data_IF_582659075420
#
_entry.id   IF_582659075420
#
_cell.length_a   1.000
_cell.length_b   1.000
_cell.length_c   1.000
_cell.angle_alpha   90.00
_cell.angle_beta   90.00
_cell.angle_gamma   90.00
#
_symmetry.space_group_name_H-M   'P 1'
#
loop_
_entity.id
_entity.type
_entity.pdbx_description
1 polymer ?
#
# COMPACT_ATOMS: atom_id res chain seq x y z
N UNK A 1 3.33 30.85 30.87
CA UNK A 1 2.53 30.41 30.32
C UNK A 1 3.97 29.75 28.88
N UNK A 2 4.64 30.52 28.46
CA UNK A 2 5.80 29.96 28.00
C UNK A 2 6.87 29.41 28.57
N UNK A 3 6.24 28.43 30.41
CA UNK A 3 7.36 27.50 30.46
C UNK A 3 7.01 26.26 30.25
N UNK A 4 5.84 25.92 29.56
CA UNK A 4 5.80 24.88 29.38
C UNK A 4 5.72 23.92 27.81
N UNK A 5 6.73 25.36 26.99
CA UNK A 5 7.05 24.49 25.80
C UNK A 5 8.44 24.33 25.37
N UNK A 6 9.18 24.47 27.11
CA UNK A 6 10.33 24.50 27.24
C UNK A 6 10.66 23.07 27.48
N UNK A 7 11.27 22.20 26.75
CA UNK A 7 11.68 20.68 27.29
C UNK A 7 12.04 20.01 28.82
N UNK A 8 12.82 21.25 29.07
CA UNK A 8 14.08 21.14 29.85
C UNK A 8 13.39 21.84 31.33
N UNK A 9 12.52 22.42 30.89
CA UNK A 9 11.47 23.64 32.27
C UNK A 9 10.08 22.43 32.45
N UNK A 10 9.51 21.89 31.30
CA UNK A 10 8.51 21.01 31.58
C UNK A 10 8.59 19.72 31.99
N UNK A 11 10.07 19.26 32.02
CA UNK A 11 10.42 17.98 32.93
C UNK A 11 11.00 18.30 34.16
N UNK A 12 10.82 19.52 34.45
CA UNK A 12 11.73 20.05 35.80
C UNK A 12 10.12 19.82 36.67
N UNK A 13 9.15 20.64 36.07
CA UNK A 13 7.93 21.15 36.95
C UNK A 13 7.10 19.66 37.16
N UNK A 14 7.21 18.65 35.76
CA UNK A 14 6.09 17.30 36.28
C UNK A 14 7.28 16.45 37.02
N UNK A 15 8.42 16.46 37.41
CA UNK A 15 9.21 15.60 38.42
C UNK A 15 9.20 16.56 39.75
N UNK A 16 8.96 17.30 40.35
CA UNK A 16 8.81 18.30 40.65
C UNK A 16 7.30 17.89 42.03
N UNK A 17 6.27 17.92 40.80
CA UNK A 17 5.03 18.04 41.48
C UNK A 17 4.09 16.90 40.89
N UNK A 18 4.95 15.84 40.22
CA UNK A 18 3.30 14.70 39.80
C UNK A 18 3.85 13.32 39.81
N UNK A 19 5.49 12.78 40.25
CA UNK A 19 6.06 11.34 39.56
C UNK A 19 6.56 10.74 40.65
N UNK A 20 5.41 10.16 41.64
CA UNK A 20 5.62 9.28 43.42
C UNK A 20 5.71 7.86 42.96
N UNK A 21 6.21 7.74 41.71
CA UNK A 21 6.35 5.96 41.37
C UNK A 21 7.21 6.08 40.05
N UNK A 22 8.47 6.69 40.04
CA UNK A 22 9.49 6.69 39.38
C UNK A 22 8.71 6.73 37.68
N UNK A 23 10.42 6.94 36.69
CA UNK A 23 9.75 7.02 35.40
C UNK A 23 10.76 5.29 34.62
N UNK A 24 10.33 5.07 33.59
CA UNK A 24 10.53 4.09 32.97
C UNK A 24 12.06 4.63 32.41
N UNK A 25 13.10 3.85 32.17
CA UNK A 25 14.21 3.99 32.04
C UNK A 25 14.38 4.09 30.02
N UNK A 26 13.41 3.54 29.48
CA UNK A 26 13.41 3.56 28.29
C UNK A 26 12.81 4.76 28.02
N UNK A 27 12.60 5.56 28.26
CA UNK A 27 11.91 7.22 28.64
C UNK A 27 12.48 8.35 28.05
N UNK A 28 13.79 7.94 28.82
CA UNK A 28 15.14 8.15 29.19
C UNK A 28 16.37 8.61 27.96
N UNK A 29 15.85 7.32 27.35
CA UNK A 29 17.13 6.91 26.62
C UNK A 29 16.65 7.32 24.94
N UNK A 30 15.34 7.22 24.55
CA UNK A 30 14.66 7.84 23.40
C UNK A 30 14.94 9.43 23.35
N UNK A 31 14.50 9.78 25.01
CA UNK A 31 14.71 11.31 24.74
C UNK A 31 15.99 11.85 24.57
N UNK A 32 16.93 11.11 25.06
CA UNK A 32 18.29 11.21 25.42
C UNK A 32 18.55 11.26 23.58
N UNK A 33 18.54 11.12 22.97
CA UNK A 33 18.65 10.73 21.09
C UNK A 33 18.49 11.48 20.78
N UNK A 34 17.05 12.56 21.22
CA UNK A 34 16.86 13.53 20.17
C UNK A 34 17.75 14.73 20.50
N UNK A 35 18.54 14.82 21.20
CA UNK A 35 19.59 16.08 21.58
C UNK A 35 20.64 15.78 20.54
N UNK A 36 21.09 15.00 19.57
CA UNK A 36 22.18 14.57 18.71
C UNK A 36 21.98 15.22 17.14
N UNK A 37 20.38 14.98 16.92
CA UNK A 37 20.30 14.79 15.31
C UNK A 37 19.66 16.41 15.17
N UNK A 38 19.52 17.30 16.10
CA UNK A 38 19.11 18.18 15.34
C UNK A 38 17.16 18.07 14.63
N UNK A 39 16.91 17.81 15.98
CA UNK A 39 15.36 16.74 15.25
C UNK A 39 14.40 18.45 15.25
N UNK A 40 13.44 18.88 14.60
CA UNK A 40 12.32 19.19 14.79
C UNK A 40 10.97 18.27 15.28
N UNK A 41 10.40 19.29 16.24
CA UNK A 41 9.13 18.67 17.47
C UNK A 41 8.16 18.13 15.97
N UNK A 42 7.88 17.00 15.38
CA UNK A 42 6.80 16.90 14.43
C UNK A 42 5.82 17.08 15.44
N UNK A 43 4.11 17.40 14.72
CA UNK A 43 2.87 17.50 15.09
C UNK A 43 2.53 16.75 15.85
N UNK A 44 3.44 15.08 15.56
CA UNK A 44 2.97 13.57 16.23
C UNK A 44 3.25 13.88 17.85
N UNK A 45 4.15 14.39 18.30
CA UNK A 45 5.16 14.92 19.12
C UNK A 45 3.96 15.55 20.36
N UNK A 46 3.66 17.08 19.21
CA UNK A 46 2.89 17.56 19.75
C UNK A 46 1.68 17.54 20.00
N UNK A 47 1.19 16.15 19.61
CA UNK A 47 -0.29 15.58 19.59
C UNK A 47 -0.06 14.96 20.84
N UNK A 48 1.22 14.13 20.74
CA UNK A 48 1.03 13.12 22.38
C UNK A 48 1.45 14.11 23.40
N UNK A 49 1.82 15.23 23.32
CA UNK A 49 1.79 16.24 24.46
C UNK A 49 0.35 16.44 25.07
N UNK A 50 -0.19 16.94 23.45
CA UNK A 50 -2.05 17.32 23.84
C UNK A 50 -2.63 16.24 24.73
N UNK A 51 -2.36 15.10 24.42
CA UNK A 51 -3.09 13.72 24.98
C UNK A 51 -2.94 13.39 26.44
N UNK A 52 -1.27 13.56 26.41
CA UNK A 52 -1.23 13.74 28.26
C UNK A 52 -1.76 15.07 29.02
N UNK A 53 -1.82 16.12 28.20
CA UNK A 53 -2.49 17.18 29.06
C UNK A 53 -3.87 16.57 29.17
N UNK A 54 -4.48 16.18 27.74
CA UNK A 54 -5.89 16.01 28.39
C UNK A 54 -6.37 14.75 29.10
N UNK A 55 -5.56 13.74 29.17
CA UNK A 55 -5.72 12.69 30.33
C UNK A 55 -5.88 13.09 31.65
N UNK A 56 -4.64 14.71 32.57
CA UNK A 56 -4.61 15.17 33.14
C UNK A 56 -6.45 15.94 34.22
N UNK A 57 -6.65 15.90 32.41
CA UNK A 57 -8.39 16.71 32.93
C UNK A 57 -9.49 15.91 32.54
N UNK A 58 -10.16 15.26 34.30
CA UNK A 58 -11.66 15.09 34.38
C UNK A 58 -12.00 14.92 35.89
N UNK A 59 -12.93 15.70 36.40
CA UNK A 59 -13.91 15.92 35.45
C UNK A 59 -14.30 16.93 36.87
N UNK A 60 -13.65 18.62 36.38
CA UNK A 60 -14.87 19.38 37.00
C UNK A 60 -14.97 20.44 36.63
N UNK A 61 -16.31 21.06 35.53
CA UNK A 61 -16.90 22.21 35.13
C UNK A 61 -16.25 23.34 34.57
N UNK A 62 -16.32 23.42 32.96
CA UNK A 62 -16.54 24.48 32.29
C UNK A 62 -17.06 24.10 31.11
N UNK A 63 -17.81 25.42 30.82
CA UNK A 63 -19.39 25.08 29.98
C UNK A 63 -18.67 25.47 28.82
N UNK A 64 -18.42 24.92 27.76
CA UNK A 64 -18.89 25.57 26.08
C UNK A 64 -19.13 24.34 25.61
N UNK A 65 -20.26 25.04 24.24
CA UNK A 65 -21.05 24.25 23.75
C UNK A 65 -20.39 23.65 22.15
N UNK A 66 -20.92 21.76 21.99
CA UNK A 66 -20.09 21.05 21.10
C UNK A 66 -20.43 21.58 19.53
N UNK A 67 -20.26 21.49 18.68
CA UNK A 67 -20.32 21.12 17.21
C UNK A 67 -20.33 19.34 17.21
N UNK A 68 -21.41 18.83 16.89
CA UNK A 68 -20.87 17.37 17.36
C UNK A 68 -20.05 16.65 16.02
N UNK A 69 -19.15 16.11 15.95
CA UNK A 69 -18.32 15.21 15.30
C UNK A 69 -18.93 14.05 15.81
N UNK A 70 -19.23 12.46 15.12
CA UNK A 70 -19.38 11.33 15.57
C UNK A 70 -18.35 10.48 15.73
N UNK A 71 -18.15 10.55 17.73
CA UNK A 71 -17.39 9.56 17.66
C UNK A 71 -17.89 8.02 18.13
N UNK A 72 -16.76 7.16 17.18
CA UNK A 72 -17.62 6.22 16.56
C UNK A 72 -16.56 5.28 18.45
N UNK A 73 -17.69 4.60 19.23
CA UNK A 73 -17.61 3.76 20.53
C UNK A 73 -16.69 3.01 19.86
N UNK A 74 -15.64 2.57 20.15
CA UNK A 74 -14.58 1.18 20.03
C UNK A 74 -15.06 0.71 21.53
N UNK A 75 -16.40 -0.25 21.51
CA UNK A 75 -16.61 -1.15 22.51
C UNK A 75 -15.19 -2.18 23.10
N UNK A 76 -14.26 -1.92 24.37
CA UNK A 76 -13.72 -2.67 24.10
C UNK A 76 -13.63 -4.02 25.22
N UNK A 77 -13.57 -4.96 23.46
CA UNK A 77 -13.51 -6.16 23.79
C UNK A 77 -13.03 -6.97 24.93
N UNK A 78 -13.74 -6.97 26.30
CA UNK A 78 -12.93 -7.39 27.48
C UNK A 78 -13.26 -8.87 27.88
N UNK A 79 -12.07 -9.31 27.18
CA UNK A 79 -12.15 -10.97 27.02
C UNK A 79 -11.50 -11.19 28.26
N UNK A 80 -11.87 -11.77 29.33
CA UNK A 80 -11.11 -12.53 30.56
C UNK A 80 -10.07 -13.14 30.21
N UNK A 81 -8.71 -12.79 30.63
CA UNK A 81 -6.95 -13.46 30.40
C UNK A 81 -7.46 -14.74 30.44
N UNK A 82 -7.90 -15.35 29.57
CA UNK A 82 -7.23 -17.53 29.19
C UNK A 82 -5.75 -16.95 29.26
N UNK A 83 -5.58 -18.64 29.65
CA UNK A 83 -3.92 -18.66 30.00
C UNK A 83 -3.79 -19.30 28.79
N UNK A 84 -2.38 -19.12 28.30
CA UNK A 84 -1.38 -19.29 27.37
C UNK A 84 -1.18 -21.28 27.67
N UNK A 85 -1.62 -21.93 26.85
CA UNK A 85 -1.36 -23.76 26.79
C UNK A 85 0.38 -23.60 27.02
N UNK A 86 0.82 -24.80 27.16
CA UNK A 86 1.69 -25.10 26.92
C UNK A 86 2.50 -25.72 25.56
N UNK A 87 3.38 -24.80 24.62
CA UNK A 87 3.64 -25.68 23.59
C UNK A 87 4.45 -26.83 23.68
N UNK A 88 5.08 -26.89 25.16
CA UNK A 88 6.38 -28.38 25.24
C UNK A 88 5.16 -29.16 25.75
N UNK A 89 4.28 -28.97 26.84
CA UNK A 89 3.60 -29.52 27.74
C UNK A 89 2.33 -29.98 27.17
N UNK A 90 1.79 -29.44 26.51
CA UNK A 90 0.54 -29.68 25.87
C UNK A 90 0.80 -29.20 24.16
N UNK A 91 1.02 -29.76 23.43
CA UNK A 91 1.34 -29.42 22.19
C UNK A 91 -0.41 -29.06 21.09
N UNK A 92 -1.22 -30.14 21.68
CA UNK A 92 -2.55 -29.92 21.01
C UNK A 92 -3.34 -29.09 21.82
N UNK A 93 -3.30 -29.13 22.91
CA UNK A 93 -4.26 -27.79 23.76
C UNK A 93 -3.19 -26.24 22.82
N UNK A 94 -2.10 -26.20 23.19
CA UNK A 94 -1.58 -24.88 22.21
C UNK A 94 -2.35 -24.54 21.28
N UNK A 95 -2.26 -25.65 20.22
CA UNK A 95 -2.52 -25.50 18.65
C UNK A 95 -3.93 -25.23 18.61
N UNK A 96 -5.04 -25.98 19.17
CA UNK A 96 -6.25 -25.43 19.36
C UNK A 96 -6.42 -24.32 19.75
N UNK A 97 -6.17 -23.72 21.15
CA UNK A 97 -6.00 -22.73 21.27
C UNK A 97 -5.44 -21.29 20.42
N UNK A 98 -4.41 -21.56 19.76
CA UNK A 98 -4.02 -20.69 18.89
C UNK A 98 -4.58 -20.72 17.57
N UNK A 99 -5.23 -21.66 16.89
CA UNK A 99 -6.29 -21.45 15.79
C UNK A 99 -7.12 -20.64 16.19
N UNK A 100 -8.17 -20.89 17.35
CA UNK A 100 -9.51 -20.15 18.11
C UNK A 100 -8.62 -18.99 18.17
N UNK A 101 -7.14 -18.42 18.16
CA UNK A 101 -7.30 -16.71 18.68
C UNK A 101 -7.10 -16.35 17.10
N UNK A 102 -6.49 -17.33 15.99
CA UNK A 102 -6.39 -17.37 14.65
C UNK A 102 -7.78 -16.59 13.89
N UNK A 103 -8.84 -17.33 14.79
CA UNK A 103 -10.07 -17.15 13.94
C UNK A 103 -10.77 -15.76 14.52
N UNK A 104 -10.83 -16.13 15.81
CA UNK A 104 -10.87 -14.74 16.24
C UNK A 104 -10.44 -13.19 16.22
N UNK A 105 -8.98 -13.30 15.59
CA UNK A 105 -8.07 -12.06 15.00
C UNK A 105 -8.89 -12.25 13.62
N UNK A 106 -9.24 -13.05 12.85
CA UNK A 106 -10.14 -12.95 11.60
C UNK A 106 -11.21 -12.45 11.79
N UNK A 107 -12.07 -12.71 12.34
CA UNK A 107 -13.14 -12.08 12.81
C UNK A 107 -13.31 -10.68 12.94
N UNK A 108 -12.54 -10.27 13.82
CA UNK A 108 -11.85 -8.66 14.11
C UNK A 108 -11.75 -7.75 13.20
N UNK A 109 -10.92 -8.68 12.14
CA UNK A 109 -10.07 -7.80 11.02
C UNK A 109 -11.34 -8.02 10.22
N UNK A 110 -12.42 -8.37 10.13
CA UNK A 110 -13.47 -8.60 9.20
C UNK A 110 -14.27 -7.46 9.25
N UNK A 111 -14.81 -7.69 10.99
CA UNK A 111 -15.16 -6.20 11.31
C UNK A 111 -14.78 -5.26 11.02
N UNK A 112 -13.63 -4.98 11.41
CA UNK A 112 -12.42 -3.47 11.03
C UNK A 112 -12.72 -3.56 9.96
N UNK A 113 -12.47 -4.05 8.77
CA UNK A 113 -12.28 -4.24 7.14
C UNK A 113 -13.57 -3.79 6.78
N UNK A 114 -14.72 -3.85 7.24
CA UNK A 114 -16.52 -2.80 6.95
C UNK A 114 -16.04 -1.59 7.22
N UNK A 115 -15.22 -1.28 8.46
CA UNK A 115 -15.18 0.27 8.98
C UNK A 115 -13.64 0.60 8.53
N UNK A 116 -12.80 -0.09 7.65
CA UNK A 116 -11.52 0.14 6.88
C UNK A 116 -11.97 0.68 5.51
N UNK A 117 -12.84 1.29 5.27
CA UNK A 117 -13.04 1.90 3.86
C UNK A 117 -12.08 2.78 3.75
N UNK A 118 -11.40 3.09 5.45
CA UNK A 118 -10.12 4.28 5.00
C UNK A 118 -9.05 4.03 4.82
N UNK A 119 -8.74 2.36 4.64
CA UNK A 119 -7.53 2.23 4.29
C UNK A 119 -7.61 1.57 2.79
N UNK A 120 -8.39 1.98 2.01
CA UNK A 120 -8.18 1.60 0.40
C UNK A 120 -7.60 2.80 0.16
N UNK A 121 -6.55 3.05 0.44
CA UNK A 121 -5.35 3.63 0.09
C UNK A 121 -4.28 2.88 -0.90
N UNK A 122 -3.73 3.69 -1.86
CA UNK A 122 -2.76 3.20 -2.38
C UNK A 122 -1.58 3.26 -1.86
N UNK A 123 -1.02 2.35 -2.43
CA UNK A 123 0.89 1.80 -1.51
C UNK A 123 1.85 2.09 -2.13
N UNK A 124 1.43 3.81 -2.18
CA UNK A 124 2.75 4.73 -2.80
C UNK A 124 3.78 4.89 -2.14
N UNK A 125 3.51 4.29 -0.83
CA UNK A 125 5.27 4.47 -0.25
C UNK A 125 5.83 3.36 -0.30
N UNK A 126 5.78 2.62 -1.10
CA UNK A 126 6.27 1.19 -1.77
C UNK A 126 7.13 2.05 -3.01
N UNK A 127 6.58 2.65 -3.44
CA UNK A 127 7.28 3.78 -4.85
C UNK A 127 8.41 4.61 -4.79
N UNK A 128 9.35 4.33 -5.40
CA UNK A 128 10.61 5.65 -5.38
C UNK A 128 10.63 6.65 -5.73
N UNK A 129 9.76 6.70 -7.06
CA UNK A 129 9.87 7.27 -7.93
C UNK A 129 8.57 8.30 -7.89
N UNK A 130 9.01 9.74 -7.24
CA UNK A 130 8.13 11.35 -7.04
C UNK A 130 7.25 11.31 -8.04
N UNK A 131 7.32 11.37 -9.10
CA UNK A 131 6.26 11.09 -10.42
C UNK A 131 5.28 11.07 -10.06
N UNK A 132 5.39 9.46 -10.23
CA UNK A 132 4.29 8.10 -9.76
C UNK A 132 3.49 8.47 -8.29
N UNK A 133 3.81 8.58 -7.44
CA UNK A 133 3.28 8.96 -6.13
C UNK A 133 2.91 10.06 -6.53
N UNK A 134 3.10 11.17 -7.06
CA UNK A 134 2.20 12.68 -7.57
C UNK A 134 1.08 12.27 -8.42
N UNK A 135 0.87 11.96 -8.88
CA UNK A 135 -0.04 11.07 -9.60
C UNK A 135 -1.18 10.14 -9.15
N UNK A 136 -0.47 9.35 -8.09
CA UNK A 136 -1.38 8.93 -7.48
C UNK A 136 -2.35 9.69 -6.17
N UNK A 137 -1.39 10.32 -5.94
CA UNK A 137 -2.22 11.19 -4.38
C UNK A 137 -2.55 12.58 -5.27
N UNK A 138 -2.36 13.15 -6.28
CA UNK A 138 -3.86 13.77 -7.30
C UNK A 138 -5.18 13.21 -7.58
N UNK A 139 -5.07 11.75 -7.93
CA UNK A 139 -6.19 11.13 -8.05
C UNK A 139 -6.79 11.16 -7.03
N UNK A 140 -5.88 10.98 -5.85
CA UNK A 140 -7.12 10.71 -3.91
C UNK A 140 -7.33 11.78 -4.04
N UNK A 141 -6.69 13.60 -4.11
CA UNK A 141 -7.05 14.41 -3.54
C UNK A 141 -8.19 14.99 -4.31
N UNK A 142 -8.35 14.84 -5.55
CA UNK A 142 -9.13 14.85 -6.58
C UNK A 142 -10.51 14.30 -6.14
N UNK A 143 -10.33 12.87 -5.90
CA UNK A 143 -11.53 11.92 -5.09
C UNK A 143 -12.42 12.98 -3.77
N UNK A 144 -11.34 12.88 -3.18
CA UNK A 144 -11.83 13.50 -1.56
C UNK A 144 -11.97 14.93 -1.35
N UNK A 145 -11.86 15.53 -2.62
CA UNK A 145 -12.19 16.99 -2.44
C UNK A 145 -13.60 17.12 -3.26
N UNK A 146 -14.05 16.05 -3.99
CA UNK A 146 -15.15 16.37 -4.74
C UNK A 146 -16.90 15.70 -4.66
N UNK A 147 -16.07 14.68 -3.26
CA UNK A 147 -17.58 13.68 -2.73
C UNK A 147 -18.31 14.21 -2.74
N UNK A 148 -18.51 15.93 -2.09
CA UNK A 148 -19.40 16.64 -2.00
C UNK A 148 -19.66 17.41 -2.88
N UNK A 149 -19.45 16.96 -4.19
CA UNK A 149 -19.82 18.30 -5.56
C UNK A 149 -20.53 17.62 -6.45
N UNK A 150 -21.68 18.23 -6.43
CA UNK A 150 -22.57 17.62 -7.83
C UNK A 150 -22.36 17.65 -9.37
N UNK A 151 -21.25 18.64 -9.74
CA UNK A 151 -21.25 18.66 -10.88
C UNK A 151 -19.46 19.11 -11.51
N UNK A 152 -18.53 18.01 -10.83
CA UNK A 152 -17.12 17.62 -11.37
C UNK A 152 -17.25 16.54 -11.97
N UNK A 153 -16.24 16.25 -13.20
CA UNK A 153 -15.74 15.86 -14.20
C UNK A 153 -14.80 14.57 -12.92
N UNK A 154 -15.41 13.48 -12.70
CA UNK A 154 -14.27 12.71 -11.92
C UNK A 154 -13.96 11.66 -12.65
N UNK A 155 -13.73 12.04 -13.94
CA UNK A 155 -12.97 11.20 -14.86
C UNK A 155 -11.50 11.61 -14.34
N UNK A 156 -11.11 12.77 -14.11
CA UNK A 156 -9.67 13.02 -13.30
C UNK A 156 -9.37 11.82 -12.70
N UNK A 157 -9.73 11.44 -11.65
CA UNK A 157 -9.74 10.20 -10.90
C UNK A 157 -8.83 9.10 -11.28
N UNK A 158 -9.66 8.33 -12.34
CA UNK A 158 -8.90 7.58 -12.81
C UNK A 158 -8.00 8.07 -14.08
N UNK A 159 -8.37 8.96 -15.04
CA UNK A 159 -6.84 9.47 -15.66
C UNK A 159 -5.31 9.71 -14.85
N UNK A 160 -5.75 9.87 -13.32
CA UNK A 160 -4.62 10.12 -12.98
C UNK A 160 -3.89 8.40 -11.98
N UNK A 161 -5.15 7.86 -11.90
CA UNK A 161 -4.46 6.23 -11.81
C UNK A 161 -4.13 5.68 -13.11
N UNK A 162 -4.93 6.15 -14.35
CA UNK A 162 -4.31 5.33 -15.16
C UNK A 162 -2.82 6.11 -15.84
N UNK A 163 -2.34 7.09 -15.68
CA UNK A 163 -1.44 7.86 -15.80
C UNK A 163 -0.12 7.12 -14.15
N UNK A 164 -0.46 7.56 -13.72
CA UNK A 164 0.70 6.42 -12.50
C UNK A 164 0.89 4.87 -12.57
N UNK A 165 -0.26 4.07 -13.86
CA UNK A 165 0.14 2.51 -13.67
C UNK A 165 0.77 2.73 -15.15
N UNK A 166 0.66 3.64 -16.34
CA UNK A 166 1.71 4.04 -17.29
C UNK A 166 3.03 3.83 -17.23
N UNK A 167 3.32 5.05 -16.17
CA UNK A 167 4.66 5.65 -15.50
C UNK A 167 5.25 4.71 -14.84
N UNK A 168 4.76 3.44 -14.03
CA UNK A 168 4.77 2.18 -13.07
C UNK A 168 5.29 1.69 -14.49
N UNK A 169 5.04 0.85 -15.54
CA UNK A 169 5.04 0.45 -16.23
C UNK A 169 6.28 0.81 -17.38
N UNK A 170 6.28 1.61 -17.76
CA UNK A 170 7.44 2.65 -18.26
C UNK A 170 8.82 2.28 -17.14
N UNK A 171 8.45 2.87 -16.13
CA UNK A 171 9.86 3.04 -15.02
C UNK A 171 9.64 1.23 -15.05
N UNK A 172 9.46 0.05 -14.87
CA UNK A 172 9.65 -1.11 -14.48
C UNK A 172 9.55 -2.04 -15.45
N UNK A 173 8.93 -2.00 -16.75
CA UNK A 173 9.03 -2.76 -17.67
C UNK A 173 9.64 -2.35 -19.05
N UNK A 174 9.57 -1.10 -19.82
CA UNK A 174 10.30 -0.43 -20.57
C UNK A 174 11.96 -0.01 -20.09
N UNK A 175 11.80 -0.46 -18.94
CA UNK A 175 13.53 -0.21 -18.55
C UNK A 175 14.35 -1.28 -19.14
N UNK A 176 13.52 -2.84 -18.78
CA UNK A 176 14.27 -4.04 -19.24
C UNK A 176 14.35 -4.06 -20.56
N UNK A 177 13.25 -3.52 -21.41
CA UNK A 177 13.56 -3.77 -22.80
C UNK A 177 14.34 -2.65 -23.60
N UNK A 178 15.54 -1.41 -22.56
CA UNK A 178 15.88 -0.93 -23.37
C UNK A 178 17.16 -1.12 -25.05
N UNK A 179 17.76 -2.27 -23.92
CA UNK A 179 18.92 -3.07 -24.95
C UNK A 179 18.14 -3.52 -26.52
N UNK A 180 17.11 -4.31 -26.40
CA UNK A 180 16.56 -4.24 -27.99
C UNK A 180 15.79 -2.74 -28.18
N UNK A 181 15.45 -1.81 -27.62
CA UNK A 181 15.00 -0.61 -28.24
C UNK A 181 16.16 0.11 -29.03
N UNK A 182 17.68 -0.05 -28.29
CA UNK A 182 18.39 -0.14 -29.02
C UNK A 182 19.18 -0.59 -30.01
N UNK A 183 19.09 -2.02 -30.04
CA UNK A 183 18.93 -2.78 -30.86
C UNK A 183 18.63 -3.15 -32.48
N UNK A 184 17.24 -2.29 -31.97
CA UNK A 184 16.03 -2.38 -33.62
C UNK A 184 16.00 -0.75 -33.78
N UNK A 185 16.46 0.09 -33.31
CA UNK A 185 16.26 1.74 -33.64
C UNK A 185 16.69 1.85 -34.85
N UNK A 186 17.53 1.26 -35.23
CA UNK A 186 18.21 1.22 -36.86
C UNK A 186 17.08 0.84 -37.70
N UNK A 187 16.61 -0.34 -37.77
CA UNK A 187 15.29 -0.91 -38.59
C UNK A 187 14.06 -0.15 -38.54
N UNK A 188 13.69 0.50 -37.18
CA UNK A 188 12.29 1.07 -36.67
C UNK A 188 12.83 2.67 -37.50
N UNK A 189 13.87 3.38 -37.49
CA UNK A 189 14.22 4.42 -38.50
C UNK A 189 13.83 4.35 -40.26
N UNK A 190 14.36 3.06 -40.50
CA UNK A 190 14.09 2.64 -41.65
C UNK A 190 12.78 2.29 -42.10
N UNK A 191 12.16 1.95 -41.60
CA UNK A 191 10.29 1.54 -41.68
C UNK A 191 10.75 0.05 -42.21
N UNK A 192 11.59 -0.21 -41.47
CA UNK A 192 11.88 -1.95 -42.08
C UNK A 192 11.36 -2.53 -40.68
N UNK A 193 10.54 -2.75 -39.97
CA UNK A 193 10.02 -3.00 -39.24
C UNK A 193 8.40 -3.25 -39.29
N UNK A 194 7.92 -4.43 -38.66
CA UNK A 194 6.62 -4.68 -38.99
C UNK A 194 5.54 -3.81 -38.55
N UNK A 195 4.16 -3.85 -38.93
CA UNK A 195 3.40 -2.46 -38.88
C UNK A 195 2.66 -3.12 -37.29
N UNK A 196 2.70 -4.29 -36.95
CA UNK A 196 2.26 -4.75 -35.75
C UNK A 196 3.27 -4.25 -34.53
N UNK A 197 5.06 -4.84 -34.82
CA UNK A 197 5.53 -4.44 -33.75
C UNK A 197 5.99 -2.77 -33.79
N UNK A 198 5.51 -1.90 -34.84
CA UNK A 198 5.33 -0.50 -34.93
C UNK A 198 4.05 -0.22 -34.23
N UNK A 199 2.70 -0.66 -34.01
CA UNK A 199 1.94 -0.20 -33.14
C UNK A 199 2.07 -0.82 -31.68
N UNK A 200 2.81 -1.82 -31.17
CA UNK A 200 3.28 -2.03 -29.92
C UNK A 200 3.90 -1.23 -29.35
N UNK A 201 5.47 -1.46 -29.70
CA UNK A 201 6.46 -0.74 -29.49
C UNK A 201 6.98 0.36 -29.82
N UNK A 202 6.35 0.85 -30.88
CA UNK A 202 6.82 2.19 -31.70
C UNK A 202 6.72 3.77 -30.94
N UNK A 203 6.23 3.17 -29.70
CA UNK A 203 6.03 4.57 -28.71
C UNK A 203 7.81 4.46 -28.12
N UNK A 204 8.15 3.55 -27.56
CA UNK A 204 9.39 3.01 -27.00
C UNK A 204 10.58 3.29 -28.13
N UNK A 205 10.38 3.26 -29.21
CA UNK A 205 11.44 3.93 -30.60
C UNK A 205 11.24 5.35 -30.05
N UNK A 206 10.23 5.85 -29.67
CA UNK A 206 10.59 7.25 -30.21
C UNK A 206 10.55 8.01 -28.93
N UNK A 207 11.34 7.07 -28.35
CA UNK A 207 11.80 7.38 -26.38
C UNK A 207 10.22 8.40 -26.19
N UNK A 208 9.01 7.84 -26.11
CA UNK A 208 7.74 7.65 -25.13
C UNK A 208 6.99 6.42 -24.62
N UNK A 209 6.61 6.92 -23.54
CA UNK A 209 5.57 5.72 -22.42
C UNK A 209 4.91 5.23 -23.32
N UNK A 210 4.69 3.94 -23.86
CA UNK A 210 3.65 3.35 -23.77
C UNK A 210 2.17 3.39 -23.53
N UNK A 211 1.28 3.62 -23.89
CA UNK A 211 -0.38 4.07 -23.17
C UNK A 211 -0.58 3.16 -22.80
N UNK A 212 -1.53 2.87 -21.70
CA UNK A 212 -2.21 2.38 -20.91
C UNK A 212 -3.13 1.29 -22.05
N UNK A 213 -3.96 1.72 -22.91
CA UNK A 213 -4.73 0.81 -24.10
C UNK A 213 -3.40 0.01 -24.71
N UNK A 214 -2.30 0.34 -25.28
CA UNK A 214 -1.32 -0.24 -26.30
C UNK A 214 -0.65 -1.39 -24.85
N UNK A 215 -0.51 -1.34 -23.90
CA UNK A 215 -0.19 -2.71 -22.74
C UNK A 215 -1.09 -3.29 -22.66
N UNK A 216 -2.56 -3.28 -22.97
CA UNK A 216 -3.28 -4.08 -22.79
C UNK A 216 -3.50 -4.47 -24.42
N UNK A 217 -3.08 -3.96 -25.29
CA UNK A 217 -2.69 -5.09 -26.53
C UNK A 217 -1.49 -5.87 -26.18
N UNK A 218 -0.92 -5.16 -25.60
CA UNK A 218 0.95 -5.65 -25.81
C UNK A 218 0.75 -7.46 -24.64
N UNK A 219 0.16 -7.05 -23.50
CA UNK A 219 -0.30 -8.03 -22.89
C UNK A 219 -1.13 -9.05 -22.95
N UNK A 220 -2.31 -8.89 -24.35
CA UNK A 220 -3.27 -9.62 -24.73
C UNK A 220 -2.87 -10.74 -25.58
N UNK A 221 -1.47 -10.14 -26.40
CA UNK A 221 -0.81 -11.11 -27.02
C UNK A 221 -0.05 -11.85 -26.92
N UNK A 222 0.43 -12.26 -25.32
CA UNK A 222 2.14 -12.50 -25.49
C UNK A 222 2.56 -13.37 -25.41
N UNK A 223 1.21 -14.49 -25.40
CA UNK A 223 1.48 -15.96 -25.30
C UNK A 223 1.09 -16.24 -27.41
N UNK A 224 1.08 -15.60 -27.79
CA UNK A 224 0.97 -15.55 -29.20
C UNK A 224 1.96 -16.32 -29.76
N UNK A 225 1.91 -17.21 -30.65
CA UNK A 225 3.13 -17.47 -31.41
C UNK A 225 3.30 -16.13 -32.29
N UNK A 226 4.40 -15.53 -32.59
CA UNK A 226 4.40 -14.62 -33.38
C UNK A 226 5.52 -15.44 -34.52
N UNK A 227 5.54 -14.90 -35.46
CA UNK A 227 6.18 -15.00 -36.94
C UNK A 227 7.41 -13.56 -37.18
N UNK A 228 6.73 -12.31 -36.96
CA UNK A 228 7.77 -10.97 -36.25
C UNK A 228 8.61 -11.30 -35.28
N UNK A 229 10.10 -11.69 -35.65
CA UNK A 229 11.27 -11.83 -34.93
C UNK A 229 11.45 -10.81 -33.73
N UNK A 230 11.38 -9.49 -34.37
CA UNK A 230 11.11 -8.42 -33.06
C UNK A 230 10.34 -8.73 -32.00
N UNK A 231 9.10 -9.01 -32.17
CA UNK A 231 8.10 -9.06 -31.27
C UNK A 231 8.40 -10.45 -30.55
N UNK A 232 8.72 -11.24 -30.80
CA UNK A 232 9.50 -12.93 -30.33
C UNK A 232 10.79 -12.15 -29.38
N UNK A 233 11.31 -11.35 -29.93
CA UNK A 233 12.77 -11.14 -28.77
C UNK A 233 12.33 -10.07 -27.65
N UNK A 234 10.92 -8.89 -27.79
CA UNK A 234 10.84 -8.30 -27.11
C UNK A 234 9.55 -9.00 -25.88
N UNK A 235 8.99 -9.84 -26.07
CA UNK A 235 7.90 -10.41 -25.36
C UNK A 235 9.10 -12.28 -24.61
N UNK A 236 10.12 -12.34 -25.34
CA UNK A 236 10.93 -13.40 -24.20
C UNK A 236 11.57 -12.54 -23.73
N UNK A 237 12.04 -11.19 -23.50
CA UNK A 237 12.67 -9.88 -22.46
C UNK A 237 11.85 -9.92 -21.66
N UNK A 238 10.21 -9.52 -21.64
CA UNK A 238 9.40 -9.32 -20.90
C UNK A 238 9.51 -11.08 -20.08
N UNK A 239 9.54 -12.18 -20.60
CA UNK A 239 9.30 -13.50 -20.08
C UNK A 239 10.30 -14.26 -19.45
N UNK A 240 11.74 -13.30 -19.43
CA UNK A 240 13.03 -13.13 -18.83
C UNK A 240 12.77 -12.93 -17.57
N UNK A 241 12.15 -11.37 -17.25
CA UNK A 241 12.19 -10.60 -16.35
C UNK A 241 11.14 -10.93 -15.40
N UNK A 242 10.38 -11.48 -15.46
CA UNK A 242 8.61 -11.33 -15.16
C UNK A 242 8.22 -12.55 -15.24
N UNK A 243 7.58 -13.33 -14.29
CA UNK A 243 7.01 -14.65 -14.01
C UNK A 243 5.68 -14.48 -14.39
N UNK A 244 4.93 -15.56 -15.13
CA UNK A 244 3.59 -15.61 -15.39
C UNK A 244 2.45 -14.97 -14.84
N UNK A 245 2.53 -14.76 -13.94
CA UNK A 245 1.59 -14.35 -12.20
C UNK A 245 1.64 -12.72 -12.15
N UNK A 246 2.76 -12.24 -12.15
CA UNK A 246 3.39 -10.64 -12.50
C UNK A 246 2.55 -10.42 -13.89
N UNK A 247 3.00 -10.95 -14.63
CA UNK A 247 2.57 -10.43 -15.59
C UNK A 247 0.44 -10.58 -16.08
N UNK A 248 0.10 -11.37 -15.66
CA UNK A 248 -1.06 -11.73 -15.30
C UNK A 248 -1.76 -10.45 -14.70
N UNK A 249 -1.53 -10.12 -13.19
CA UNK A 249 -1.52 -8.95 -12.14
C UNK A 249 -1.28 -7.64 -13.35
N UNK A 250 -0.67 -7.25 -14.23
CA UNK A 250 0.13 -5.98 -14.76
C UNK A 250 -1.41 -6.04 -15.71
N UNK A 251 -1.78 -7.45 -16.72
CA UNK A 251 -2.57 -7.55 -17.30
C UNK A 251 -4.08 -6.70 -16.89
N UNK A 252 -4.79 -7.88 -15.92
CA UNK A 252 -5.69 -7.43 -15.15
C UNK A 252 -6.09 -6.00 -14.70
N UNK A 253 -5.02 -5.35 -14.24
CA UNK A 253 -5.11 -4.14 -13.53
C UNK A 253 -5.34 -2.92 -15.16
N UNK A 254 -4.12 -3.58 -16.13
CA UNK A 254 -4.70 -2.65 -17.65
C UNK A 254 -6.12 -2.79 -18.12
N UNK A 255 -6.32 -4.25 -18.22
CA UNK A 255 -7.78 -4.39 -18.69
C UNK A 255 -8.59 -3.69 -18.47
N UNK A 256 -9.30 -3.47 -17.01
CA UNK A 256 -9.68 -2.92 -15.94
C UNK A 256 -9.74 -1.18 -16.18
N UNK A 257 -8.51 -0.70 -15.98
CA UNK A 257 -8.50 0.53 -16.18
C UNK A 257 -8.59 1.25 -16.88
N UNK A 258 -8.25 0.63 -18.00
CA UNK A 258 -8.27 1.19 -19.68
C UNK A 258 -10.16 1.44 -19.90
N UNK A 259 -10.51 0.39 -19.58
CA UNK A 259 -12.27 0.45 -19.76
C UNK A 259 -12.96 1.80 -19.03
N UNK A 260 -12.68 2.26 -18.21
CA UNK A 260 -12.92 3.29 -17.47
C UNK A 260 -12.45 4.51 -17.73
N UNK A 261 -11.37 4.42 -18.54
CA UNK A 261 -10.59 5.79 -19.23
C UNK A 261 -11.68 6.15 -20.13
N UNK A 262 -11.89 7.18 -19.68
CA UNK A 262 -12.99 7.79 -20.61
C UNK A 262 -12.56 8.25 -21.97
N UNK A 263 -12.67 8.37 -23.33
CA UNK A 263 -11.97 8.99 -24.26
C UNK A 263 -12.93 10.86 -23.99
N UNK A 264 -12.16 12.02 -24.16
CA UNK A 264 -12.13 13.26 -23.88
C UNK A 264 -13.94 13.35 -23.83
N UNK A 265 -14.46 12.81 -24.98
CA UNK A 265 -15.71 13.31 -25.30
C UNK A 265 -16.93 12.85 -23.93
N UNK A 266 -16.55 11.78 -23.08
CA UNK A 266 -17.45 11.71 -21.92
C UNK A 266 -17.04 12.06 -20.46
N UNK A 267 -17.94 12.53 -20.17
CA UNK A 267 -17.38 12.73 -18.11
C UNK A 267 -17.84 11.35 -17.73
N UNK A 268 -16.99 11.39 -16.59
CA UNK A 268 -17.37 10.38 -15.40
C UNK A 268 -18.04 10.49 -14.46
N UNK A 269 -19.70 10.64 -13.88
CA UNK A 269 -20.19 10.88 -12.37
C UNK A 269 -19.15 10.30 -11.57
N UNK A 270 -19.48 10.64 -10.30
CA UNK A 270 -18.99 10.47 -8.80
C UNK A 270 -19.61 9.42 -8.59
N UNK A 271 -21.16 8.92 -8.98
CA UNK A 271 -21.26 7.66 -7.82
C UNK A 271 -20.43 6.62 -8.86
N UNK A 272 -20.42 6.95 -10.03
CA UNK A 272 -19.65 5.56 -10.75
C UNK A 272 -18.03 5.77 -10.85
N UNK A 273 -17.89 7.00 -9.93
CA UNK A 273 -16.06 6.62 -9.73
C UNK A 273 -15.79 5.98 -8.25
N UNK A 274 -16.96 6.06 -7.07
CA UNK A 274 -17.06 5.67 -6.05
C UNK A 274 -17.19 4.13 -6.00
N UNK A 275 -17.78 3.68 -6.87
CA UNK A 275 -18.84 2.38 -7.61
C UNK A 275 -16.83 1.57 -8.02
N UNK A 276 -16.00 2.05 -8.98
CA UNK A 276 -14.97 1.58 -9.19
C UNK A 276 -13.71 1.81 -8.60
N UNK A 277 -13.17 2.76 -8.02
CA UNK A 277 -12.34 3.31 -7.31
C UNK A 277 -11.76 1.80 -6.18
N UNK A 278 -12.55 1.38 -5.28
CA UNK A 278 -11.86 0.73 -4.57
C UNK A 278 -11.33 -0.79 -5.58
N UNK A 279 -11.95 -0.91 -6.40
CA UNK A 279 -11.05 -2.38 -7.66
C UNK A 279 -10.25 -1.88 -8.52
N UNK A 280 -9.96 -0.45 -8.86
CA UNK A 280 -8.97 -0.04 -9.66
C UNK A 280 -7.62 0.16 -8.31
N UNK A 281 -8.07 0.43 -6.94
CA UNK A 281 -7.00 0.41 -6.26
C UNK A 281 -5.87 -1.00 -5.76
N UNK A 282 -7.32 -1.96 -5.39
CA UNK A 282 -6.73 -3.09 -5.34
C UNK A 282 -6.18 -3.76 -6.13
N UNK A 283 -6.70 -3.43 -7.77
CA UNK A 283 -5.47 -3.95 -8.57
C UNK A 283 -4.09 -3.21 -8.97
N UNK A 284 -3.86 -2.23 -8.49
CA UNK A 284 -2.82 -1.43 -8.83
C UNK A 284 -2.04 -1.56 -7.63
N UNK A 285 -2.46 -1.81 -6.29
CA UNK A 285 -1.93 -2.20 -5.39
C UNK A 285 -0.59 -3.89 -5.37
N UNK A 286 -1.58 -4.24 -5.95
CA UNK A 286 -1.18 -5.51 -6.61
C UNK A 286 0.12 -5.39 -7.16
N UNK A 287 -0.02 -4.72 -8.37
CA UNK A 287 1.19 -4.22 -9.37
C UNK A 287 2.02 -3.61 -8.65
N UNK A 288 1.99 -2.68 -7.58
CA UNK A 288 2.70 -2.40 -6.86
C UNK A 288 4.02 -3.35 -5.93
N UNK A 289 2.59 -4.23 -5.36
CA UNK A 289 3.42 -5.18 -4.90
C UNK A 289 4.68 -5.89 -5.53
N UNK A 290 3.87 -6.74 -6.56
CA UNK A 290 5.14 -7.46 -7.67
C UNK A 290 6.23 -6.57 -8.44
N UNK A 291 6.40 -5.40 -8.61
CA UNK A 291 7.07 -4.42 -9.43
C UNK A 291 8.08 -4.23 -8.47
N UNK A 292 7.42 -3.54 -6.92
CA UNK A 292 8.31 -3.43 -5.96
C UNK A 292 8.53 -3.09 -4.84
N UNK A 293 7.76 -4.78 -4.59
CA UNK A 293 8.36 -5.85 -3.79
C UNK A 293 9.38 -6.10 -4.36
N UNK A 294 11.07 -5.91 -4.27
CA UNK A 294 11.95 -6.67 -4.45
C UNK A 294 11.89 -8.06 -3.64
N UNK A 295 11.11 -9.46 -3.78
CA UNK A 295 11.48 -10.63 -3.05
C UNK A 295 13.06 -10.72 -2.95
N UNK A 296 13.75 -10.24 -2.14
CA UNK A 296 14.98 -10.83 -1.21
C UNK A 296 14.04 -12.21 -0.77
N UNK A 297 15.12 -13.16 -1.10
CA UNK A 297 14.94 -14.50 -0.89
C UNK A 297 14.63 -14.61 0.30
N UNK A 298 14.12 -14.49 1.45
CA UNK A 298 13.69 -14.41 2.80
C UNK A 298 12.11 -14.23 2.59
N UNK A 299 11.12 -15.58 2.90
CA UNK A 299 10.02 -15.78 2.60
C UNK A 299 9.40 -14.62 3.59
N UNK A 300 9.19 -13.83 2.78
CA UNK A 300 8.77 -12.21 4.26
C UNK A 300 7.22 -12.57 4.77
N UNK A 301 7.41 -12.18 6.02
CA UNK A 301 6.00 -12.11 6.64
C UNK A 301 4.93 -11.55 5.95
N UNK A 302 3.83 -12.44 5.55
CA UNK A 302 3.19 -11.57 4.34
C UNK A 302 2.50 -10.39 5.33
N UNK A 303 1.94 -9.46 4.28
CA UNK A 303 0.61 -8.44 5.13
C UNK A 303 0.04 -9.11 5.89
N UNK A 304 -0.24 -7.85 7.03
CA UNK A 304 -1.57 -8.33 8.03
C UNK A 304 -2.47 -7.72 7.41
N UNK A 305 -2.62 -7.17 6.49
CA UNK A 305 -3.83 -6.64 5.66
C UNK A 305 -4.27 -7.87 4.21
N UNK A 306 -3.61 -9.11 4.13
CA UNK A 306 -3.62 -9.92 3.69
C UNK A 306 -3.48 -11.21 4.76
N UNK A 307 -4.67 -11.25 5.59
CA UNK A 307 -4.84 -11.97 6.88
C UNK A 307 -4.98 -13.44 6.36
N UNK A 308 -5.53 -13.61 5.16
CA UNK A 308 -5.64 -15.10 4.99
C UNK A 308 -4.46 -15.88 4.40
N UNK A 309 -3.35 -14.73 3.59
CA UNK A 309 -2.04 -14.96 3.22
C UNK A 309 -1.25 -14.98 4.31
N UNK A 310 -1.51 -14.65 5.48
CA UNK A 310 -0.51 -14.67 6.90
C UNK A 310 -0.71 -15.32 7.33
N UNK A 311 -1.85 -15.78 7.85
CA UNK A 311 -2.07 -16.95 8.39
C UNK A 311 -1.99 -18.39 7.85
N UNK A 312 -2.04 -18.23 5.97
CA UNK A 312 -1.74 -19.30 5.65
C UNK A 312 -0.01 -19.91 5.77
N UNK A 313 0.39 -18.50 5.63
CA UNK A 313 1.81 -18.32 6.09
C UNK A 313 2.34 -18.84 7.43
N UNK A 314 1.86 -18.59 8.47
CA UNK A 314 2.08 -18.65 9.84
C UNK A 314 2.14 -20.12 10.27
N UNK A 315 0.92 -20.49 9.56
CA UNK A 315 0.14 -22.21 9.89
C UNK A 315 0.98 -23.27 9.07
N UNK A 316 2.01 -22.26 8.09
CA UNK A 316 3.36 -23.28 7.51
C UNK A 316 4.25 -23.43 8.02
N UNK A 317 4.46 -22.13 8.92
CA UNK A 317 5.75 -22.10 10.06
C UNK A 317 5.77 -22.75 11.16
N UNK A 318 4.38 -23.02 11.46
CA UNK A 318 4.08 -24.01 12.64
C UNK A 318 4.41 -25.32 12.28
N UNK A 319 3.67 -25.47 11.19
CA UNK A 319 4.16 -27.09 10.67
C UNK A 319 5.03 -27.39 10.52
N UNK A 320 6.40 -26.63 10.56
CA UNK A 320 7.49 -26.62 10.34
C UNK A 320 8.18 -26.84 11.11
N UNK A 321 7.87 -26.54 12.34
CA UNK A 321 8.44 -26.43 13.91
C UNK A 321 7.92 -27.86 14.19
N UNK A 322 6.70 -27.93 13.95
CA UNK A 322 5.82 -29.26 14.66
C UNK A 322 7.11 -30.26 13.79
N UNK A 323 6.94 -30.30 12.95
CA UNK A 323 8.17 -31.26 12.38
C UNK A 323 9.34 -31.47 12.68
N UNK A 324 9.89 -30.70 12.89
CA UNK A 324 11.22 -30.31 13.67
C UNK A 324 11.53 -30.99 14.70
N UNK A 325 10.32 -31.10 15.94
CA UNK A 325 10.09 -31.13 17.27
C UNK A 325 9.42 -32.96 17.29
N UNK A 326 9.11 -33.26 16.24
CA UNK A 326 8.82 -34.48 16.34
C UNK A 326 10.04 -35.22 15.67
N UNK A 327 11.29 -35.08 15.16
CA UNK A 327 12.56 -35.65 14.78
C UNK A 327 13.68 -36.03 16.14
N UNK A 328 12.80 -34.76 17.01
CA UNK A 328 14.35 -34.71 18.14
C UNK A 328 13.57 -35.49 19.71
#
# INVERSE_FOLDING_TARGET
>A
MQELYDPQKLFNYLRNHHWNKGIPQEFIEEWAQMNISHYSLTEADQLDFEIILNKVKSPSQVKCSPHKIPTLKIQEITHPAESIPSIYEEPEEFRDWFYTKLDLIEDIIDKFKNNLQQLNGLKIHKISNLEIRKMFTSGDQIFNQFQNSANFDASSVINNYSKGLETILNDKLSSCLRPLTELYQSKFRRKNTSPEFNNKFGDLMKKKSISLGKWVGIMKDWKIPYKDAELRDFYACIEKNFDNQTIMIIQRACEFISQYREAHSKTSSMDKIVLIRPKAIGLINSVIDVLYDNLSEYSEIPSLLDFKQFKSWLLFKLSKIEHFLDIH
#
